data_IF_889647801072
#
_entry.id   IF_889647801072
#
_cell.length_a   1.000
_cell.length_b   1.000
_cell.length_c   1.000
_cell.angle_alpha   90.00
_cell.angle_beta   90.00
_cell.angle_gamma   90.00
#
_symmetry.space_group_name_H-M   'P 1'
#
loop_
_entity.id
_entity.type
_entity.pdbx_description
1 polymer ?
#
# COMPACT_ATOMS: atom_id res chain seq x y z
N UNK A 1 -13.53 -9.80 7.55
CA UNK A 1 -13.09 -8.30 7.00
C UNK A 1 -12.85 -7.77 6.02
N UNK A 2 -13.62 -7.26 5.39
CA UNK A 2 -13.80 -6.38 3.92
C UNK A 2 -12.36 -5.70 3.63
N UNK A 3 -12.06 -5.87 2.40
CA UNK A 3 -10.94 -5.18 2.18
C UNK A 3 -11.16 -4.07 1.46
N UNK A 4 -10.07 -3.07 2.30
CA UNK A 4 -10.61 -1.06 1.65
C UNK A 4 -9.48 -1.27 1.17
N UNK A 5 -10.18 -0.87 -0.54
CA UNK A 5 -8.96 -0.80 -2.01
C UNK A 5 -8.63 0.69 -1.88
N UNK A 6 -7.15 0.54 -1.86
CA UNK A 6 -6.15 1.82 -2.30
C UNK A 6 -6.18 1.99 -3.82
N UNK A 7 -6.38 2.68 -4.87
CA UNK A 7 -6.30 3.33 -5.74
C UNK A 7 -5.74 4.48 -5.77
N UNK A 8 -4.43 4.21 -6.64
CA UNK A 8 -3.26 5.33 -6.55
C UNK A 8 -3.46 6.07 -7.65
N UNK A 9 -3.63 7.75 -7.53
CA UNK A 9 -3.43 8.38 -8.35
C UNK A 9 -2.31 9.00 -9.29
N UNK A 10 -1.47 8.79 -8.26
CA UNK A 10 0.13 9.60 -8.59
C UNK A 10 0.35 9.60 -10.23
N UNK A 11 0.04 8.65 -10.85
CA UNK A 11 0.78 8.79 -12.04
C UNK A 11 -0.67 9.61 -12.88
N UNK A 12 -1.98 9.35 -11.63
CA UNK A 12 -3.07 10.44 -13.23
C UNK A 12 -2.90 12.06 -12.87
N UNK A 13 -1.98 12.31 -11.97
CA UNK A 13 -1.79 13.45 -11.44
C UNK A 13 -0.51 14.06 -11.53
N UNK A 14 0.28 13.66 -11.72
CA UNK A 14 2.11 13.66 -12.00
C UNK A 14 1.94 14.71 -12.99
N UNK A 15 1.45 15.21 -14.11
CA UNK A 15 1.52 15.90 -15.26
C UNK A 15 1.22 17.81 -14.88
N UNK A 16 -0.09 17.52 -13.74
CA UNK A 16 -0.49 19.19 -12.86
C UNK A 16 -0.32 19.40 -11.95
N UNK A 17 0.53 18.69 -10.97
CA UNK A 17 0.51 18.86 -9.74
C UNK A 17 1.60 19.45 -9.13
N UNK A 18 3.32 18.58 -9.93
CA UNK A 18 4.08 18.44 -9.22
C UNK A 18 5.24 19.50 -9.80
N UNK A 19 5.08 20.56 -10.89
CA UNK A 19 5.61 21.23 -11.61
C UNK A 19 6.50 20.39 -12.03
N UNK A 20 6.42 19.08 -11.89
CA UNK A 20 7.61 18.39 -13.35
C UNK A 20 7.00 17.39 -14.01
N UNK A 21 7.33 17.49 -15.43
CA UNK A 21 7.35 16.96 -16.02
C UNK A 21 7.69 15.67 -16.24
N UNK A 22 6.98 14.11 -15.68
CA UNK A 22 7.73 12.79 -15.65
C UNK A 22 7.97 12.39 -16.91
N UNK A 23 9.37 12.12 -16.76
CA UNK A 23 9.82 11.44 -17.96
C UNK A 23 9.66 9.93 -18.31
N UNK A 24 9.42 9.23 -19.51
CA UNK A 24 9.20 7.81 -19.74
C UNK A 24 9.88 7.03 -18.60
N UNK A 25 11.13 7.29 -18.35
CA UNK A 25 11.91 6.10 -17.31
C UNK A 25 10.91 6.63 -15.81
N UNK A 26 11.06 7.52 -15.25
CA UNK A 26 10.12 7.75 -13.96
C UNK A 26 8.81 7.31 -14.00
N UNK A 27 7.90 7.54 -14.97
CA UNK A 27 6.57 6.52 -15.14
C UNK A 27 6.88 5.26 -14.56
N UNK A 28 7.59 4.95 -15.49
CA UNK A 28 7.82 3.04 -15.17
C UNK A 28 8.35 3.20 -13.74
N UNK A 29 8.89 3.41 -13.06
CA UNK A 29 9.93 3.21 -12.13
C UNK A 29 8.55 3.63 -10.73
N UNK A 30 7.77 4.51 -10.87
CA UNK A 30 6.83 4.92 -10.39
C UNK A 30 5.65 3.52 -10.31
N UNK A 31 5.60 3.03 -11.07
CA UNK A 31 4.34 2.00 -11.66
C UNK A 31 5.10 0.89 -10.82
N UNK A 32 6.34 0.66 -10.90
CA UNK A 32 6.89 -1.03 -10.33
C UNK A 32 6.65 -0.55 -8.84
N UNK A 33 7.30 0.73 -8.27
CA UNK A 33 6.96 0.70 -7.29
C UNK A 33 5.69 0.53 -6.55
N UNK A 34 4.63 1.23 -6.93
CA UNK A 34 2.90 0.75 -6.42
C UNK A 34 2.60 -0.63 -6.90
N UNK A 35 3.08 -1.40 -7.51
CA UNK A 35 2.61 -2.56 -8.33
C UNK A 35 3.62 -3.38 -7.12
N UNK A 36 4.63 -3.31 -6.51
CA UNK A 36 5.20 -3.73 -5.01
C UNK A 36 4.59 -3.34 -4.28
N UNK A 37 4.09 -2.72 -3.65
CA UNK A 37 3.59 -1.98 -2.76
C UNK A 37 2.21 -2.73 -2.82
N UNK A 38 1.42 -3.46 -3.73
CA UNK A 38 0.17 -4.56 -4.15
C UNK A 38 -1.12 -3.30 -3.82
N UNK A 39 -0.88 -1.39 -4.37
CA UNK A 39 -2.17 -1.09 -4.56
C UNK A 39 -3.20 -2.17 -5.41
N UNK A 40 -4.12 -1.69 -4.85
CA UNK A 40 -5.05 -2.48 -5.54
C UNK A 40 -5.58 -1.88 -7.04
N UNK A 41 -5.31 -0.41 -7.54
CA UNK A 41 -5.63 -0.21 -8.84
C UNK A 41 -4.36 0.73 -8.99
N UNK A 42 -3.72 1.10 -9.92
CA UNK A 42 -2.66 2.60 -10.39
C UNK A 42 -3.76 2.93 -11.19
N UNK A 43 -4.01 4.10 -11.31
CA UNK A 43 -4.55 5.03 -12.10
C UNK A 43 -3.71 5.88 -12.92
N UNK A 44 -3.99 5.51 -14.28
CA UNK A 44 -3.13 6.55 -15.53
C UNK A 44 -4.02 7.65 -15.87
N UNK A 45 -3.31 9.01 -16.03
CA UNK A 45 -3.73 10.08 -16.95
C UNK A 45 -4.78 9.72 -18.02
N UNK A 46 -5.49 10.54 -18.69
CA UNK A 46 -6.19 10.48 -19.60
C UNK A 46 -4.93 11.02 -21.08
N UNK A 47 -5.58 9.91 -21.95
CA UNK A 47 -3.96 9.95 -23.15
C UNK A 47 -4.95 11.33 -23.69
N UNK A 48 -3.74 12.38 -24.08
CA UNK A 48 -3.96 13.86 -24.66
C UNK A 48 -3.32 13.41 -26.08
N UNK A 49 -3.05 12.48 -27.13
CA UNK A 49 -2.94 12.19 -28.26
C UNK A 49 -1.49 11.93 -28.26
N UNK A 50 -0.69 12.13 -27.01
CA UNK A 50 0.65 11.74 -27.38
C UNK A 50 1.42 10.51 -27.68
N UNK A 51 2.07 10.04 -28.49
CA UNK A 51 2.52 8.66 -28.78
C UNK A 51 3.35 8.18 -27.56
N UNK A 52 4.00 9.50 -26.76
CA UNK A 52 4.49 9.00 -25.70
C UNK A 52 4.11 8.28 -24.69
N UNK A 53 3.11 9.58 -23.93
CA UNK A 53 2.03 8.41 -22.92
C UNK A 53 1.15 7.52 -23.54
N UNK A 54 1.08 7.13 -25.08
CA UNK A 54 0.61 5.62 -25.71
C UNK A 54 1.23 5.30 -25.14
N UNK A 55 2.52 4.96 -25.60
CA UNK A 55 3.69 3.74 -25.28
C UNK A 55 3.87 3.76 -23.87
N UNK A 56 4.46 4.55 -23.00
CA UNK A 56 4.44 4.53 -21.34
C UNK A 56 3.41 3.66 -20.66
N UNK A 57 1.90 4.69 -21.04
CA UNK A 57 0.66 3.66 -20.71
C UNK A 57 0.67 2.33 -20.82
N UNK A 58 0.86 1.78 -22.28
CA UNK A 58 1.05 0.21 -22.89
C UNK A 58 1.85 -0.19 -21.87
N UNK A 59 3.55 0.10 -22.10
CA UNK A 59 4.53 -0.26 -21.17
C UNK A 59 4.30 -0.82 -19.56
N UNK A 60 3.63 0.04 -18.93
CA UNK A 60 3.00 0.31 -17.76
C UNK A 60 1.81 -1.00 -17.53
N UNK A 61 1.17 -1.24 -18.35
CA UNK A 61 -0.05 -2.20 -19.15
C UNK A 61 0.82 -3.43 -18.55
N UNK A 62 1.74 -3.56 -19.61
CA UNK A 62 2.05 -4.83 -19.88
C UNK A 62 2.98 -5.34 -18.54
N UNK A 63 3.57 -4.41 -17.68
CA UNK A 63 4.62 -4.99 -17.00
C UNK A 63 4.00 -5.26 -15.37
N UNK A 64 2.83 -4.41 -15.51
CA UNK A 64 2.02 -4.21 -14.12
C UNK A 64 1.10 -5.43 -13.48
N UNK A 65 1.14 -6.01 -12.72
CA UNK A 65 0.49 -7.30 -11.81
C UNK A 65 -1.00 -6.34 -11.09
N UNK A 66 -0.76 -5.49 -10.35
CA UNK A 66 -1.91 -4.60 -9.85
C UNK A 66 -3.09 -4.41 -11.54
N UNK A 67 -4.04 -3.95 -11.04
CA UNK A 67 -4.97 -3.28 -11.88
C UNK A 67 -4.70 -2.43 -12.33
N UNK A 68 -4.36 -1.77 -13.42
CA UNK A 68 -4.51 -0.81 -14.30
C UNK A 68 -5.78 -0.19 -14.74
N UNK A 69 -5.88 1.01 -14.49
CA UNK A 69 -7.37 1.64 -14.49
C UNK A 69 -6.70 3.12 -15.93
N UNK A 70 -6.94 3.54 -16.28
CA UNK A 70 -7.08 4.27 -17.95
C UNK A 70 -8.26 6.02 -17.62
N UNK A 71 -7.95 6.77 -17.47
CA UNK A 71 -8.92 7.46 -17.36
C UNK A 71 -9.68 7.97 -18.75
N UNK A 72 -10.33 8.52 -18.95
CA UNK A 72 -11.18 8.63 -20.07
C UNK A 72 -12.38 10.05 -19.94
N UNK A 73 -11.82 11.07 -19.75
CA UNK A 73 -12.69 12.19 -20.49
C UNK A 73 -13.45 12.18 -21.03
N UNK A 74 -14.93 12.12 -20.73
CA UNK A 74 -16.24 11.96 -21.18
C UNK A 74 -16.60 12.83 -22.33
N UNK A 75 -15.65 14.28 -22.26
CA UNK A 75 -15.39 15.39 -23.40
C UNK A 75 -15.16 15.19 -24.14
N UNK A 76 -13.98 14.70 -24.19
CA UNK A 76 -12.83 15.08 -25.68
C UNK A 76 -11.87 13.64 -24.94
N UNK A 77 -12.29 12.38 -24.55
CA UNK A 77 -11.59 11.54 -24.53
C UNK A 77 -12.15 10.32 -25.47
N UNK A 78 -10.51 9.73 -26.28
CA UNK A 78 -11.12 8.88 -26.93
C UNK A 78 -10.85 7.08 -26.35
N UNK A 79 -11.87 6.78 -25.74
CA UNK A 79 -12.64 5.66 -25.29
C UNK A 79 -11.51 4.31 -26.36
N UNK A 80 -11.50 3.87 -27.41
CA UNK A 80 -10.53 3.40 -28.24
C UNK A 80 -9.29 3.38 -28.15
N UNK A 81 -8.60 4.98 -28.17
CA UNK A 81 -7.20 4.64 -28.20
C UNK A 81 -6.56 4.48 -26.70
N UNK A 82 -7.82 4.70 -25.66
CA UNK A 82 -6.85 4.65 -24.29
C UNK A 82 -7.83 3.49 -24.19
N UNK A 83 -8.65 2.31 -24.72
CA UNK A 83 -8.44 1.02 -24.22
C UNK A 83 -6.94 0.49 -24.91
N UNK A 84 -6.83 0.45 -26.35
CA UNK A 84 -5.82 -0.15 -26.97
C UNK A 84 -4.35 0.13 -26.00
N UNK A 85 -4.12 1.16 -25.26
CA UNK A 85 -3.39 1.55 -24.29
C UNK A 85 -2.92 0.43 -23.41
N UNK A 86 -3.83 0.45 -22.56
CA UNK A 86 -4.38 -0.57 -20.89
C UNK A 86 -4.49 -2.02 -21.47
N UNK A 87 -5.46 -2.33 -22.91
CA UNK A 87 -5.58 -3.80 -22.95
C UNK A 87 -4.50 -4.51 -22.80
N UNK A 88 -2.84 -4.57 -22.71
CA UNK A 88 -1.85 -5.41 -22.62
C UNK A 88 -1.54 -5.85 -20.90
N UNK A 89 -2.64 -5.21 -20.09
CA UNK A 89 -2.79 -5.47 -18.40
C UNK A 89 -3.27 -6.30 -18.14
N UNK A 90 -2.95 -7.16 -17.18
CA UNK A 90 -3.89 -8.61 -16.86
C UNK A 90 -5.07 -8.34 -16.10
N UNK A 91 -5.36 -6.97 -15.51
CA UNK A 91 -6.83 -6.65 -15.01
C UNK A 91 -6.99 -5.26 -15.40
N UNK A 92 -7.36 -5.35 -16.53
CA UNK A 92 -7.27 -3.38 -17.45
C UNK A 92 -8.76 -3.08 -17.02
N UNK A 93 -8.66 -1.69 -16.81
CA UNK A 93 -10.27 -0.84 -16.56
C UNK A 93 -10.08 0.33 -17.55
N UNK A 94 -11.58 0.87 -17.09
CA UNK A 94 -11.57 2.43 -18.09
C UNK A 94 -12.40 2.87 -17.43
N UNK A 95 -12.03 4.24 -17.06
CA UNK A 95 -12.81 5.02 -15.85
C UNK A 95 -13.40 6.04 -16.75
N UNK A 96 -14.58 6.33 -16.60
CA UNK A 96 -15.15 7.52 -17.37
C UNK A 96 -15.31 8.62 -16.11
N UNK A 97 -14.87 9.90 -16.87
CA UNK A 97 -14.75 10.91 -16.13
C UNK A 97 -16.01 11.87 -16.15
N UNK A 98 -16.45 12.26 -15.84
CA UNK A 98 -17.49 13.16 -16.03
C UNK A 98 -18.22 14.23 -14.83
N UNK A 99 -18.11 15.40 -15.21
CA UNK A 99 -18.87 16.47 -14.22
C UNK A 99 -20.31 16.36 -13.96
N UNK A 100 -20.82 16.33 -12.76
CA UNK A 100 -22.02 16.66 -12.80
C UNK A 100 -22.77 17.49 -11.83
N UNK A 101 -21.92 18.64 -11.39
CA UNK A 101 -22.25 19.83 -10.74
C UNK A 101 -22.64 20.68 -12.06
N UNK A 102 -23.91 21.83 -12.08
CA UNK A 102 -24.07 22.68 -12.74
C UNK A 102 -23.56 23.65 -13.68
N UNK A 103 -22.50 23.84 -12.63
CA UNK A 103 -21.60 24.88 -13.52
C UNK A 103 -20.34 24.01 -14.14
N UNK A 104 -19.98 22.88 -13.70
CA UNK A 104 -18.80 21.74 -14.55
C UNK A 104 -19.37 21.61 -15.93
N UNK A 105 -20.38 20.88 -15.71
CA UNK A 105 -21.11 20.41 -16.66
C UNK A 105 -21.58 21.99 -18.20
N UNK A 106 -21.74 22.94 -17.59
CA UNK A 106 -21.93 24.30 -18.34
C UNK A 106 -20.78 24.94 -18.92
N UNK A 107 -19.61 24.91 -17.92
CA UNK A 107 -18.59 25.42 -18.71
C UNK A 107 -17.60 24.69 -18.97
N UNK A 108 -17.59 23.00 -18.71
CA UNK A 108 -16.10 22.60 -19.08
C UNK A 108 -17.12 21.73 -20.19
N UNK A 109 -17.82 21.15 -20.46
CA UNK A 109 -18.84 19.90 -21.39
C UNK A 109 -19.85 21.12 -22.19
N UNK A 110 -20.22 22.10 -21.74
CA UNK A 110 -21.12 22.93 -22.68
C UNK A 110 -22.29 22.19 -22.63
N UNK A 111 -22.80 21.13 -21.74
CA UNK A 111 -24.19 20.47 -21.84
C UNK A 111 -24.94 21.25 -20.45
N UNK A 112 -25.81 20.75 -20.63
CA UNK A 112 -27.00 20.85 -19.96
C UNK A 112 -27.44 19.36 -19.54
N UNK A 113 -28.28 19.17 -17.93
CA UNK A 113 -28.13 17.65 -17.45
C UNK A 113 -28.98 16.65 -18.52
N UNK A 114 -30.13 16.95 -19.15
CA UNK A 114 -30.90 15.73 -20.09
C UNK A 114 -29.52 15.25 -21.08
N UNK A 115 -28.84 16.29 -21.79
CA UNK A 115 -27.78 16.06 -22.42
C UNK A 115 -26.26 14.88 -21.73
N UNK A 116 -26.66 15.93 -20.51
CA UNK A 116 -25.33 15.36 -19.77
C UNK A 116 -25.59 13.80 -19.58
N UNK A 117 -27.07 13.53 -18.90
CA UNK A 117 -27.24 11.56 -18.73
C UNK A 117 -27.34 11.03 -20.08
N UNK A 118 -27.59 11.66 -21.22
CA UNK A 118 -27.56 10.47 -22.77
C UNK A 118 -25.90 10.42 -23.18
N UNK A 119 -25.41 11.49 -22.47
CA UNK A 119 -23.43 11.15 -23.06
C UNK A 119 -23.23 9.89 -21.86
N UNK A 120 -23.41 10.17 -21.06
CA UNK A 120 -22.75 9.41 -19.30
C UNK A 120 -23.67 8.02 -20.29
N UNK A 121 -24.31 8.15 -20.51
CA UNK A 121 -24.99 6.56 -21.26
C UNK A 121 -24.56 5.93 -22.55
N UNK A 122 -24.16 6.83 -23.58
CA UNK A 122 -23.19 6.49 -24.58
C UNK A 122 -21.98 5.91 -24.58
N UNK A 123 -21.45 6.82 -23.33
CA UNK A 123 -19.82 7.00 -23.55
C UNK A 123 -19.70 5.50 -22.26
N UNK A 124 -20.16 5.60 -21.21
CA UNK A 124 -20.05 4.22 -20.31
C UNK A 124 -20.38 3.02 -21.23
N UNK A 125 -21.44 2.69 -21.91
CA UNK A 125 -22.11 1.47 -23.21
C UNK A 125 -20.84 1.50 -24.14
N UNK A 126 -20.35 2.67 -24.81
CA UNK A 126 -18.92 2.58 -25.66
C UNK A 126 -17.78 1.90 -24.90
N UNK A 127 -17.97 2.34 -23.54
CA UNK A 127 -16.37 1.36 -22.64
C UNK A 127 -16.82 0.25 -22.42
N UNK A 128 -17.62 -0.21 -22.12
CA UNK A 128 -18.45 -2.10 -21.68
C UNK A 128 -18.12 -2.71 -22.65
N UNK A 129 -18.53 -2.40 -24.13
CA UNK A 129 -17.99 -2.71 -25.46
C UNK A 129 -16.53 -3.14 -25.14
N UNK A 130 -15.43 -2.49 -25.07
CA UNK A 130 -14.03 -2.72 -25.05
C UNK A 130 -13.93 -3.28 -23.59
N UNK A 131 -14.02 -3.03 -22.33
CA UNK A 131 -13.80 -3.56 -21.22
C UNK A 131 -14.73 -3.92 -20.23
N UNK A 132 -14.41 -5.30 -20.24
CA UNK A 132 -15.58 -5.68 -18.81
C UNK A 132 -15.23 -4.97 -17.51
N UNK A 133 -14.15 -4.48 -17.35
CA UNK A 133 -14.48 -3.47 -15.88
C UNK A 133 -14.47 -1.97 -16.39
N UNK A 134 -15.66 -1.07 -16.03
CA UNK A 134 -16.00 0.15 -16.32
C UNK A 134 -16.20 1.15 -15.25
N UNK A 135 -15.53 1.53 -14.89
CA UNK A 135 -15.58 2.75 -13.76
C UNK A 135 -16.01 4.27 -14.23
N UNK A 136 -17.24 4.65 -13.84
CA UNK A 136 -17.75 6.19 -13.59
C UNK A 136 -17.49 7.03 -12.77
N UNK A 137 -16.72 7.84 -12.63
CA UNK A 137 -16.48 8.73 -11.56
C UNK A 137 -17.22 10.36 -11.90
N UNK A 138 -17.93 10.32 -11.33
CA UNK A 138 -18.97 11.44 -11.27
C UNK A 138 -17.63 12.66 -10.03
N UNK A 139 -17.38 13.89 -11.04
CA UNK A 139 -16.81 14.55 -10.58
C UNK A 139 -18.06 15.73 -10.20
N UNK A 140 -17.39 16.53 -8.94
CA UNK A 140 -17.92 17.65 -8.22
C UNK A 140 -18.90 17.02 -7.55
N UNK A 141 -19.35 16.20 -7.53
CA UNK A 141 -20.49 15.40 -7.36
C UNK A 141 -21.19 16.11 -5.70
N UNK A 142 -20.46 16.31 -5.12
CA UNK A 142 -20.83 17.22 -3.42
C UNK A 142 -21.18 18.39 -3.79
N UNK A 143 -21.29 19.09 -4.97
CA UNK A 143 -22.04 20.66 -5.69
C UNK A 143 -23.06 20.25 -6.70
N UNK A 144 -23.26 19.00 -6.95
CA UNK A 144 -24.29 18.51 -8.20
C UNK A 144 -25.77 18.86 -7.30
N UNK A 145 -26.87 19.21 -8.17
CA UNK A 145 -27.86 19.01 -7.67
C UNK A 145 -28.29 17.25 -7.57
N UNK A 146 -29.44 17.11 -6.00
CA UNK A 146 -28.92 16.08 -5.82
C UNK A 146 -29.55 14.70 -6.51
N UNK A 147 -30.72 15.21 -6.88
CA UNK A 147 -31.54 14.40 -8.16
C UNK A 147 -31.33 14.12 -9.27
N UNK A 148 -30.23 14.89 -9.87
CA UNK A 148 -29.35 14.88 -11.26
C UNK A 148 -28.33 13.86 -10.34
N UNK A 149 -27.90 13.73 -9.47
CA UNK A 149 -26.45 13.34 -8.92
C UNK A 149 -27.25 11.99 -9.21
N UNK A 150 -28.40 11.50 -8.48
CA UNK A 150 -28.53 10.13 -8.29
C UNK A 150 -29.00 9.60 -9.95
N UNK A 151 -29.68 10.24 -10.60
CA UNK A 151 -30.00 10.01 -12.02
C UNK A 151 -28.89 9.14 -12.54
N UNK A 152 -27.59 10.34 -12.77
CA UNK A 152 -26.23 10.00 -13.47
C UNK A 152 -25.80 8.81 -12.88
N UNK A 153 -25.80 8.36 -11.54
CA UNK A 153 -25.24 7.47 -11.36
C UNK A 153 -25.88 6.30 -11.14
N UNK A 154 -26.88 6.13 -11.52
CA UNK A 154 -28.04 5.16 -12.05
C UNK A 154 -28.02 4.80 -13.48
N UNK A 155 -27.94 6.22 -14.45
CA UNK A 155 -27.68 5.81 -15.81
C UNK A 155 -26.62 5.31 -16.46
N UNK A 156 -25.22 5.48 -15.30
CA UNK A 156 -23.86 4.66 -15.69
C UNK A 156 -24.02 3.29 -15.40
N UNK A 157 -24.78 3.19 -14.23
CA UNK A 157 -25.10 1.43 -13.50
C UNK A 157 -25.56 0.62 -14.57
N UNK A 158 -26.63 1.49 -14.91
CA UNK A 158 -27.55 0.93 -16.36
C UNK A 158 -26.75 0.35 -17.62
N UNK A 159 -25.88 1.55 -17.79
CA UNK A 159 -25.31 1.36 -18.96
C UNK A 159 -23.85 0.65 -18.80
N UNK A 160 -23.95 0.15 -18.01
CA UNK A 160 -22.63 -1.23 -17.51
C UNK A 160 -21.71 -0.76 -16.59
N UNK A 161 -21.47 0.53 -15.96
CA UNK A 161 -20.64 0.87 -15.12
C UNK A 161 -20.34 -0.25 -13.96
N UNK A 162 -19.91 -0.86 -13.81
CA UNK A 162 -20.08 -2.34 -12.23
C UNK A 162 -18.66 -1.34 -11.01
N UNK A 163 -17.98 0.07 -11.18
CA UNK A 163 -17.73 0.72 -10.39
C UNK A 163 -17.77 1.94 -10.69
N UNK A 164 -18.49 3.04 -9.47
CA UNK A 164 -18.64 3.97 -9.24
C UNK A 164 -18.10 4.75 -7.70
N UNK A 165 -17.78 5.73 -8.80
CA UNK A 165 -16.58 6.98 -7.47
C UNK A 165 -17.54 7.90 -7.85
N UNK A 166 -17.48 8.73 -6.55
CA UNK A 166 -18.11 9.92 -6.34
C UNK A 166 -16.76 10.76 -5.85
N UNK A 167 -16.77 12.16 -6.09
CA UNK A 167 -15.55 13.09 -6.15
C UNK A 167 -16.02 14.57 -5.66
N UNK A 168 -15.18 14.52 -3.88
CA UNK A 168 -15.77 16.04 -3.39
C UNK A 168 -14.22 17.00 -3.91
N UNK A 169 -14.48 17.22 -5.10
CA UNK A 169 -13.44 18.16 -5.91
C UNK A 169 -13.04 19.36 -5.55
N UNK A 170 -14.00 20.11 -4.32
CA UNK A 170 -14.13 21.32 -3.66
C UNK A 170 -13.11 21.22 -2.65
N UNK A 171 -13.31 19.67 -1.95
CA UNK A 171 -12.34 19.15 -0.95
C UNK A 171 -13.57 20.37 0.29
N UNK A 172 -14.35 21.11 0.39
CA UNK A 172 -15.03 21.62 1.77
C UNK A 172 -15.71 21.35 2.58
N UNK A 173 -16.05 20.01 1.95
CA UNK A 173 -17.14 19.15 3.12
C UNK A 173 -16.06 18.73 4.50
N UNK A 174 -17.21 18.97 5.28
CA UNK A 174 -16.89 18.34 6.84
C UNK A 174 -17.07 16.92 6.78
N UNK A 175 -16.73 16.08 8.07
CA UNK A 175 -16.71 14.73 7.65
C UNK A 175 -18.29 14.16 8.04
N UNK A 176 -19.22 14.70 8.89
CA UNK A 176 -20.23 14.73 8.83
C UNK A 176 -21.36 14.76 7.72
N UNK A 177 -20.60 16.21 7.22
CA UNK A 177 -21.76 16.31 5.96
C UNK A 177 -21.07 15.13 4.86
N UNK A 178 -19.79 14.62 5.08
CA UNK A 178 -19.66 13.74 3.99
C UNK A 178 -20.37 12.51 4.19
N UNK A 179 -20.68 12.32 5.37
CA UNK A 179 -21.01 10.94 5.76
C UNK A 179 -22.55 10.82 5.60
N UNK A 180 -23.36 11.86 5.62
CA UNK A 180 -24.59 12.00 5.05
C UNK A 180 -24.45 12.25 3.66
N UNK A 181 -24.21 12.92 3.07
CA UNK A 181 -23.83 12.64 1.63
C UNK A 181 -23.59 11.29 1.05
N UNK A 182 -22.87 10.64 1.57
CA UNK A 182 -22.52 8.76 0.96
C UNK A 182 -23.86 8.09 1.64
N UNK A 183 -24.37 8.33 2.88
CA UNK A 183 -25.47 7.75 2.91
C UNK A 183 -26.47 8.04 1.74
N UNK A 184 -26.92 9.16 1.85
CA UNK A 184 -27.84 9.38 0.80
C UNK A 184 -27.68 9.12 -0.56
N UNK A 185 -26.49 8.65 -0.90
CA UNK A 185 -26.09 7.96 -2.43
C UNK A 185 -26.63 6.78 -1.97
N UNK A 186 -26.00 5.89 -1.04
CA UNK A 186 -26.78 4.43 -1.15
C UNK A 186 -27.66 3.91 -0.51
N UNK A 187 -28.63 5.30 0.06
CA UNK A 187 -30.24 5.06 -0.01
C UNK A 187 -30.97 5.14 -1.05
N UNK A 188 -30.50 6.14 -1.89
CA UNK A 188 -30.81 6.61 -3.45
C UNK A 188 -30.28 6.09 -4.43
N UNK A 189 -29.48 5.31 -4.59
CA UNK A 189 -28.94 4.94 -5.59
C UNK A 189 -29.09 3.16 -5.71
N UNK A 190 -30.08 2.54 -5.71
CA UNK A 190 -30.33 0.77 -5.41
C UNK A 190 -29.53 0.15 -6.48
N UNK A 191 -28.71 0.20 -7.23
CA UNK A 191 -27.62 -0.37 -7.97
C UNK A 191 -25.94 -0.83 -7.46
N UNK A 192 -25.97 0.92 -6.67
CA UNK A 192 -25.00 0.70 -5.37
C UNK A 192 -24.83 -1.06 -4.58
N UNK A 193 -26.11 -1.63 -4.05
CA UNK A 193 -25.99 -2.58 -3.52
C UNK A 193 -25.13 -3.86 -4.21
N UNK A 194 -24.62 -3.85 -5.49
CA UNK A 194 -24.39 -4.89 -6.73
C UNK A 194 -22.96 -4.49 -6.95
N UNK A 195 -22.50 -3.32 -6.82
CA UNK A 195 -21.28 -2.52 -6.52
C UNK A 195 -20.27 -1.68 -6.01
N UNK A 196 -19.00 -1.90 -6.36
CA UNK A 196 -18.21 -0.89 -5.47
C UNK A 196 -18.07 0.61 -5.52
N UNK A 197 -18.65 0.98 -4.71
CA UNK A 197 -18.42 2.86 -4.21
C UNK A 197 -16.94 2.96 -3.77
N UNK A 198 -16.40 3.83 -4.45
CA UNK A 198 -15.12 4.61 -4.01
C UNK A 198 -15.69 6.29 -3.70
N UNK A 199 -14.68 6.50 -2.99
CA UNK A 199 -14.45 8.32 -3.18
C UNK A 199 -13.36 8.40 -3.12
N UNK A 200 -13.33 10.13 -4.06
CA UNK A 200 -11.71 10.80 -4.36
C UNK A 200 -12.23 12.16 -3.84
N UNK A 201 -11.60 12.11 -2.45
CA UNK A 201 -11.69 13.61 -1.94
C UNK A 201 -9.96 14.87 -1.63
N UNK A 202 -10.95 15.60 -2.52
CA UNK A 202 -9.35 16.92 -2.41
C UNK A 202 -9.32 17.34 -1.09
N UNK A 203 -8.20 17.78 -0.86
CA UNK A 203 -7.94 18.26 0.90
C UNK A 203 -7.36 19.28 1.28
N UNK A 204 -8.72 20.31 0.45
CA UNK A 204 -8.55 21.88 0.54
C UNK A 204 -8.42 22.83 2.18
N UNK A 205 -9.19 21.33 3.43
CA UNK A 205 -9.61 22.21 4.65
C UNK A 205 -8.59 20.49 5.70
N UNK A 206 -7.43 20.06 4.69
CA UNK A 206 -7.12 19.08 5.95
C UNK A 206 -7.75 18.22 6.44
N UNK A 207 -9.04 17.37 5.97
CA UNK A 207 -10.06 16.65 5.91
C UNK A 207 -10.08 15.61 5.55
N UNK A 208 -9.88 15.20 4.64
CA UNK A 208 -9.84 14.52 3.45
C UNK A 208 -9.77 12.78 3.76
N UNK A 209 -8.70 12.44 4.45
CA UNK A 209 -8.74 11.61 5.63
C UNK A 209 -9.74 11.42 6.40
N UNK A 210 -10.54 12.16 7.22
CA UNK A 210 -11.75 11.90 8.00
C UNK A 210 -12.37 11.96 7.29
N UNK A 211 -12.98 12.87 6.04
CA UNK A 211 -14.28 12.13 4.69
C UNK A 211 -14.07 10.84 4.64
N UNK A 212 -12.80 10.48 4.34
CA UNK A 212 -12.47 9.38 3.60
C UNK A 212 -13.07 8.09 4.73
N UNK A 213 -12.91 8.41 5.90
CA UNK A 213 -12.75 7.54 7.23
C UNK A 213 -14.52 7.45 7.14
N UNK A 214 -15.39 8.45 7.05
CA UNK A 214 -16.71 8.52 7.49
C UNK A 214 -17.36 8.08 6.21
N UNK A 215 -16.96 7.96 5.00
CA UNK A 215 -17.21 7.52 3.78
C UNK A 215 -16.99 5.37 3.92
N UNK A 216 -15.97 5.54 4.27
CA UNK A 216 -16.00 3.86 4.73
C UNK A 216 -16.68 3.34 5.83
N UNK A 217 -16.84 3.98 6.42
CA UNK A 217 -18.44 3.84 7.64
C UNK A 217 -19.43 3.15 7.05
N UNK A 218 -19.81 4.15 6.15
CA UNK A 218 -20.63 4.27 4.90
C UNK A 218 -21.19 3.17 3.99
N UNK A 219 -19.72 2.33 3.78
CA UNK A 219 -19.56 1.06 2.89
C UNK A 219 -18.73 1.43 1.59
N UNK A 220 -18.45 2.64 1.42
CA UNK A 220 -17.29 2.86 0.51
C UNK A 220 -16.26 1.81 0.63
N UNK A 221 -16.00 1.14 -0.60
CA UNK A 221 -15.33 -0.50 -0.59
C UNK A 221 -13.79 0.25 -1.21
N UNK A 222 -13.74 1.41 -1.70
CA UNK A 222 -12.53 2.03 -1.49
C UNK A 222 -12.14 3.62 -1.77
N UNK A 223 -10.43 3.95 -1.61
CA UNK A 223 -10.23 5.52 -1.18
C UNK A 223 -9.54 5.29 -2.66
N UNK A 224 -9.84 6.57 -3.23
CA UNK A 224 -8.77 7.03 -4.38
C UNK A 224 -7.28 7.98 -3.25
N UNK A 225 -6.15 7.93 -3.91
CA UNK A 225 -5.12 8.15 -3.01
C UNK A 225 -3.80 8.42 -3.80
N UNK A 226 -2.92 9.31 -2.87
CA UNK A 226 -1.99 9.84 -3.60
C UNK A 226 -0.37 8.88 -2.87
N UNK A 227 0.56 8.42 -4.01
CA UNK A 227 1.92 7.73 -2.86
C UNK A 227 2.57 8.76 -1.99
N UNK A 228 2.33 10.27 -2.83
CA UNK A 228 2.94 11.55 -2.32
C UNK A 228 1.98 12.04 -1.54
N UNK A 229 2.19 13.56 -0.64
CA UNK A 229 1.50 13.91 -0.20
C UNK A 229 1.05 15.79 -1.74
N UNK A 230 -0.50 15.64 -1.67
CA UNK A 230 -0.44 16.60 -2.99
C UNK A 230 -2.30 16.84 -3.38
N UNK A 231 -2.85 17.18 -2.17
CA UNK A 231 -4.04 17.77 -2.11
C UNK A 231 -4.74 16.46 -1.80
N UNK A 232 -4.62 15.35 -1.69
CA UNK A 232 -5.35 13.82 -1.66
C UNK A 232 -4.79 13.08 -0.23
N UNK A 233 -5.74 12.69 0.00
CA UNK A 233 -5.22 11.36 1.11
C UNK A 233 -4.04 10.63 0.71
N UNK A 234 -2.70 10.75 1.49
CA UNK A 234 -1.82 9.68 1.02
C UNK A 234 -2.03 8.08 1.23
N UNK A 235 -1.41 7.74 0.54
CA UNK A 235 -1.36 5.86 1.19
C UNK A 235 -0.61 5.76 2.54
N UNK A 236 -0.07 6.49 2.58
CA UNK A 236 0.62 6.42 4.17
C UNK A 236 -0.15 6.87 5.64
N UNK A 237 -0.97 7.80 5.04
CA UNK A 237 -2.42 7.87 5.79
C UNK A 237 -3.25 7.13 6.37
N UNK A 238 -3.75 6.72 5.14
CA UNK A 238 -4.89 5.37 5.05
C UNK A 238 -4.26 4.17 5.16
N UNK A 239 -3.02 3.72 5.21
CA UNK A 239 -2.34 2.58 5.22
C UNK A 239 -2.80 2.65 7.08
N UNK A 240 -1.93 3.71 7.82
CA UNK A 240 -2.20 4.27 9.42
C UNK A 240 -3.93 4.11 9.91
N UNK A 241 -4.35 4.72 8.89
CA UNK A 241 -6.26 4.80 9.15
C UNK A 241 -6.59 2.68 9.35
N UNK A 242 -6.18 2.43 8.57
CA UNK A 242 -6.77 1.18 8.64
C UNK A 242 -5.78 -0.37 9.55
N UNK A 243 -4.78 0.42 9.88
CA UNK A 243 -3.67 -0.04 11.07
C UNK A 243 -4.37 0.22 12.48
N UNK A 244 -5.07 1.13 12.66
CA UNK A 244 -5.51 1.58 13.87
C UNK A 244 -7.30 1.35 14.14
N UNK A 245 -7.69 1.78 12.99
CA UNK A 245 -9.06 1.76 12.74
C UNK A 245 -10.08 0.13 12.82
N UNK A 246 -8.78 -0.54 11.62
CA UNK A 246 -9.39 -1.61 10.81
C UNK A 246 -9.91 -2.50 11.90
N UNK A 247 -9.77 -3.27 13.00
CA UNK A 247 -10.30 -4.12 13.49
C UNK A 247 -12.06 -3.74 13.85
N UNK A 248 -12.20 -2.61 14.55
CA UNK A 248 -13.53 -1.38 15.18
C UNK A 248 -14.23 -1.64 14.12
N UNK A 249 -13.63 -1.46 12.78
CA UNK A 249 -14.87 -1.33 11.70
C UNK A 249 -14.75 -2.55 10.37
N UNK A 250 -14.01 -3.58 10.39
CA UNK A 250 -14.07 -4.71 10.19
C UNK A 250 -13.23 -4.71 8.77
N UNK A 251 -12.71 -3.66 8.66
CA UNK A 251 -11.83 -3.34 7.47
C UNK A 251 -10.32 -4.12 7.52
N UNK A 252 -9.51 -4.34 6.40
CA UNK A 252 -8.01 -4.91 6.55
C UNK A 252 -7.44 -3.78 4.90
N UNK A 253 -6.07 -3.94 4.48
CA UNK A 253 -5.77 -3.62 3.57
C UNK A 253 -5.21 -4.39 2.58
N UNK A 254 -4.35 -4.66 1.31
CA UNK A 254 -3.90 -5.53 1.03
C UNK A 254 -2.50 -4.73 0.73
N UNK A 255 -2.03 -3.65 0.43
CA UNK A 255 -1.03 -2.42 0.86
C UNK A 255 0.09 -3.07 1.87
N UNK A 256 1.35 -3.14 1.49
CA UNK A 256 2.54 -3.87 2.15
C UNK A 256 2.95 -2.67 3.17
N UNK A 257 2.39 -2.41 4.26
CA UNK A 257 2.32 -1.37 4.91
C UNK A 257 4.24 -1.28 5.19
N UNK A 258 4.86 -2.53 5.65
CA UNK A 258 5.77 -3.04 6.00
C UNK A 258 7.37 -1.67 5.10
N UNK A 259 6.58 -1.91 3.70
CA UNK A 259 7.92 -1.24 2.61
C UNK A 259 7.15 0.05 2.35
N UNK A 260 6.20 0.32 3.14
CA UNK A 260 5.61 1.56 2.52
C UNK A 260 6.12 3.02 2.35
N UNK A 261 6.89 3.40 3.67
CA UNK A 261 7.43 4.61 4.26
C UNK A 261 8.60 4.76 2.80
N UNK A 262 9.61 3.37 2.89
CA UNK A 262 10.79 3.52 2.18
C UNK A 262 10.51 3.30 0.54
N UNK A 263 9.47 3.26 0.43
CA UNK A 263 8.79 3.07 -1.30
C UNK A 263 8.22 4.61 -1.40
N UNK A 264 7.27 5.38 -0.51
CA UNK A 264 7.01 6.42 -0.41
C UNK A 264 8.25 7.41 -0.50
N UNK A 265 9.26 7.03 0.51
CA UNK A 265 10.34 8.33 0.57
C UNK A 265 11.16 7.90 -0.90
N UNK A 266 10.92 6.92 -1.84
CA UNK A 266 12.18 6.69 -3.26
C UNK A 266 10.77 7.58 -4.00
N UNK A 267 9.93 7.60 -4.50
CA UNK A 267 8.89 8.11 -5.06
C UNK A 267 9.32 9.48 -4.91
N UNK A 268 9.27 10.04 -3.84
CA UNK A 268 9.20 11.52 -3.64
C UNK A 268 10.47 12.24 -3.73
N UNK A 269 11.59 11.66 -4.05
CA UNK A 269 12.80 11.63 -4.69
C UNK A 269 12.92 11.58 -6.05
N UNK A 270 11.91 10.39 -6.65
CA UNK A 270 11.35 10.72 -8.27
C UNK A 270 10.80 11.69 -8.36
N UNK A 271 9.68 11.99 -8.19
CA UNK A 271 8.35 13.15 -8.27
C UNK A 271 8.78 14.20 -8.35
N UNK A 272 9.55 14.84 -7.00
CA UNK A 272 9.70 16.18 -6.38
C UNK A 272 10.97 17.02 -7.03
N UNK A 273 11.51 17.99 -7.36
CA UNK A 273 12.19 18.76 -7.86
C UNK A 273 12.78 18.94 -6.33
N UNK A 274 14.14 18.95 -6.81
CA UNK A 274 15.77 18.76 -5.63
C UNK A 274 15.69 20.06 -4.89
N UNK A 275 14.61 21.33 -5.37
CA UNK A 275 14.81 22.17 -4.64
C UNK A 275 13.59 23.02 -3.54
N UNK A 276 12.76 21.53 -3.64
CA UNK A 276 11.48 21.71 -2.75
C UNK A 276 11.61 20.76 -1.69
N UNK A 277 12.45 20.34 -0.84
CA UNK A 277 12.92 20.29 0.47
C UNK A 277 12.89 21.18 1.71
N UNK A 278 12.02 21.88 1.63
CA UNK A 278 12.08 23.23 2.80
C UNK A 278 10.44 23.28 2.89
N UNK A 279 9.44 22.14 2.89
CA UNK A 279 8.32 22.54 3.34
C UNK A 279 8.61 21.78 4.92
N UNK A 280 8.03 22.30 6.02
CA UNK A 280 8.06 22.39 7.15
C UNK A 280 7.64 21.36 8.10
N UNK A 281 7.06 19.98 7.58
CA UNK A 281 7.21 19.14 8.20
C UNK A 281 7.47 17.78 7.82
N UNK A 282 8.52 17.34 6.75
CA UNK A 282 9.40 16.34 6.54
C UNK A 282 10.84 16.57 6.57
N UNK A 283 11.41 16.98 7.67
CA UNK A 283 12.60 16.64 7.65
C UNK A 283 12.73 16.00 8.94
N UNK A 284 12.45 14.49 8.05
CA UNK A 284 13.10 13.26 8.97
C UNK A 284 13.18 12.14 7.25
N UNK A 285 14.58 12.86 6.59
CA UNK A 285 14.95 11.79 5.82
C UNK A 285 15.80 10.49 6.28
N UNK A 286 15.56 9.36 5.14
CA UNK A 286 16.16 8.36 5.74
C UNK A 286 18.41 8.57 6.15
N UNK A 287 18.38 9.17 5.81
CA UNK A 287 19.72 10.15 6.42
C UNK A 287 19.59 10.13 7.81
N UNK A 288 18.87 10.46 8.41
CA UNK A 288 18.75 10.57 9.43
C UNK A 288 18.51 9.70 10.68
N UNK A 289 18.19 8.79 10.74
CA UNK A 289 18.19 6.98 10.38
C UNK A 289 20.00 6.69 10.86
N UNK A 290 20.64 7.09 10.25
CA UNK A 290 22.23 7.03 10.68
C UNK A 290 23.00 7.40 11.90
N UNK A 291 21.98 8.84 12.00
CA UNK A 291 22.92 9.72 12.72
C UNK A 291 21.56 9.70 13.99
N UNK A 292 20.33 8.91 14.60
CA UNK A 292 19.93 9.11 15.49
C UNK A 292 21.08 8.64 16.50
N UNK A 293 20.48 9.72 17.60
CA UNK A 293 21.33 9.57 19.29
C UNK A 293 19.81 10.05 20.00
N UNK A 294 19.91 8.56 20.53
CA UNK A 294 19.35 8.71 21.73
C UNK A 294 19.34 8.90 22.90
N UNK A 295 19.06 9.39 24.09
CA UNK A 295 19.22 9.78 25.18
C UNK A 295 18.62 8.96 26.89
N UNK A 296 18.80 9.24 27.95
CA UNK A 296 18.10 8.76 28.97
C UNK A 296 16.64 9.70 28.89
N UNK A 297 16.69 11.03 28.33
CA UNK A 297 15.70 11.96 28.49
C UNK A 297 14.69 11.54 27.76
N UNK A 298 14.75 10.32 26.37
CA UNK A 298 14.15 10.27 25.59
C UNK A 298 12.49 9.53 25.92
N UNK A 299 11.34 9.52 25.76
CA UNK A 299 10.32 8.98 26.38
C UNK A 299 10.35 7.56 25.25
N UNK A 300 9.22 6.81 25.96
CA UNK A 300 9.14 5.55 25.18
C UNK A 300 8.63 5.62 23.72
N UNK A 301 7.92 7.00 23.18
CA UNK A 301 7.21 7.49 22.00
C UNK A 301 8.27 7.86 21.09
N UNK A 302 9.17 8.22 21.41
CA UNK A 302 10.04 8.81 20.65
C UNK A 302 11.13 7.58 20.11
N UNK A 303 11.35 6.92 21.35
CA UNK A 303 12.86 5.39 21.21
C UNK A 303 11.36 4.40 20.46
N UNK A 304 10.32 4.34 20.41
CA UNK A 304 9.14 3.92 19.50
C UNK A 304 9.40 4.38 17.71
N UNK A 305 9.07 5.67 17.86
CA UNK A 305 9.34 6.49 16.68
C UNK A 305 10.25 5.67 15.74
N UNK A 306 11.87 5.87 16.24
CA UNK A 306 13.01 5.45 15.99
C UNK A 306 13.08 4.12 15.77
N UNK A 307 12.34 3.55 16.42
CA UNK A 307 12.18 1.83 16.01
C UNK A 307 11.24 1.50 14.71
N UNK A 308 10.18 1.82 14.93
CA UNK A 308 9.49 2.37 13.50
C UNK A 308 10.49 2.67 12.21
N UNK A 309 11.04 3.71 12.03
CA UNK A 309 12.13 4.28 11.18
C UNK A 309 13.29 3.29 11.10
N UNK A 310 13.06 2.75 11.77
CA UNK A 310 14.44 1.54 11.83
C UNK A 310 13.86 0.50 10.88
N UNK A 311 12.35 0.06 11.12
CA UNK A 311 11.23 -1.10 10.08
C UNK A 311 10.89 -2.02 11.02
N UNK A 312 11.18 -1.72 11.95
CA UNK A 312 10.77 -2.94 13.25
C UNK A 312 9.18 -2.45 13.74
N UNK A 313 8.09 -3.60 13.69
CA UNK A 313 6.93 -3.06 13.85
C UNK A 313 6.91 -4.06 15.33
N UNK A 314 6.86 -3.66 16.15
CA UNK A 314 6.69 -4.22 17.58
C UNK A 314 5.42 -4.32 18.22
N UNK A 315 5.22 -5.55 18.87
CA UNK A 315 3.84 -5.61 19.80
C UNK A 315 3.87 -5.05 21.20
N UNK A 316 2.47 -4.35 21.48
CA UNK A 316 2.76 -3.15 22.77
C UNK A 316 3.71 -3.65 23.56
N UNK A 317 3.97 -4.88 24.03
CA UNK A 317 4.54 -5.62 25.20
C UNK A 317 5.91 -5.44 24.98
N UNK A 318 6.11 -5.66 23.36
CA UNK A 318 7.74 -5.77 23.40
C UNK A 318 8.42 -4.30 23.53
N UNK A 319 7.57 -3.21 22.29
CA UNK A 319 7.81 -1.76 22.77
C UNK A 319 8.72 -1.85 24.37
N UNK A 320 7.46 -2.11 25.46
CA UNK A 320 8.04 -1.86 26.70
C UNK A 320 9.02 -2.67 27.12
N UNK A 321 9.50 -3.86 26.54
CA UNK A 321 10.69 -4.63 27.00
C UNK A 321 11.56 -3.79 26.17
N UNK A 322 11.46 -3.33 25.24
CA UNK A 322 12.59 -2.62 24.19
C UNK A 322 13.00 -1.10 24.71
N UNK A 323 11.82 -0.41 25.78
CA UNK A 323 11.90 0.75 26.00
C UNK A 323 13.19 -0.01 27.43
N UNK A 324 12.52 -0.29 28.41
CA UNK A 324 13.15 -1.22 29.58
C UNK A 324 14.65 -1.66 29.08
N UNK A 325 15.01 -1.78 28.21
CA UNK A 325 16.47 -2.21 27.77
C UNK A 325 16.97 -0.92 27.10
N UNK A 326 16.45 -0.37 26.76
CA UNK A 326 17.11 1.21 26.12
C UNK A 326 17.29 1.72 27.59
N UNK A 327 16.35 2.09 28.37
CA UNK A 327 16.90 2.55 29.51
C UNK A 327 18.31 2.28 30.52
N UNK A 328 18.26 0.75 30.40
CA UNK A 328 19.65 -0.04 31.37
C UNK A 328 20.89 0.47 30.61
N UNK A 329 20.51 0.73 29.01
CA UNK A 329 21.80 1.01 28.44
C UNK A 329 21.94 2.64 28.09
N UNK A 330 21.25 3.57 27.86
CA UNK A 330 21.03 5.13 28.17
C UNK A 330 21.58 5.74 29.27
N UNK A 331 21.06 5.09 30.59
CA UNK A 331 21.64 5.46 31.87
C UNK A 331 23.11 4.88 32.28
N UNK A 332 23.69 4.07 31.43
CA UNK A 332 25.54 4.18 31.31
C UNK A 332 26.23 4.93 30.22
N UNK A 333 25.21 5.18 29.20
CA UNK A 333 25.94 5.83 28.04
C UNK A 333 25.56 7.04 28.41
N UNK A 334 25.84 8.02 27.24
CA UNK A 334 25.27 9.57 26.91
C UNK A 334 24.58 9.53 25.68
N UNK A 335 24.45 8.23 25.03
CA UNK A 335 23.88 8.57 23.77
C UNK A 335 23.98 7.05 23.04
N UNK A 336 22.55 6.31 22.97
CA UNK A 336 22.39 5.49 22.18
C UNK A 336 21.96 5.33 20.49
N UNK A 337 22.92 4.84 20.13
CA UNK A 337 22.67 4.96 18.49
C UNK A 337 22.02 3.95 17.95
N UNK A 338 21.46 3.98 16.18
CA UNK A 338 20.75 3.07 15.49
C UNK A 338 21.13 1.69 15.97
N UNK A 339 22.51 1.73 15.25
CA UNK A 339 23.27 0.00 15.81
C UNK A 339 22.95 -0.77 17.04
N UNK A 340 22.99 0.46 18.15
CA UNK A 340 23.11 -0.71 19.63
C UNK A 340 21.73 -0.09 20.10
N UNK A 341 20.38 0.20 19.25
CA UNK A 341 18.63 0.18 19.19
C UNK A 341 18.79 -1.15 18.40
N UNK A 342 19.46 -1.32 17.67
CA UNK A 342 19.24 -2.52 17.08
C UNK A 342 19.35 -4.31 17.63
N UNK A 343 20.55 -3.58 18.41
CA UNK A 343 21.10 -4.56 19.11
C UNK A 343 19.94 -5.13 20.36
N UNK A 344 19.81 -3.81 20.58
CA UNK A 344 18.68 -4.06 22.09
C UNK A 344 17.16 -4.56 21.44
N UNK A 345 16.49 -4.19 20.27
CA UNK A 345 15.75 -5.00 19.67
C UNK A 345 15.76 -6.50 19.48
N UNK A 346 16.90 -6.75 18.98
CA UNK A 346 17.02 -8.49 18.94
C UNK A 346 17.20 -8.95 20.06
N UNK A 347 17.73 -8.59 20.74
CA UNK A 347 17.69 -9.20 22.53
C UNK A 347 16.68 -9.04 23.48
N UNK A 348 15.26 -7.98 23.10
CA UNK A 348 14.77 -8.08 23.94
C UNK A 348 13.40 -8.27 23.68
N UNK A 349 13.02 -8.01 22.10
CA UNK A 349 11.78 -8.38 21.34
C UNK A 349 11.70 -9.61 20.82
N UNK A 350 12.68 -10.66 21.74
CA UNK A 350 12.82 -11.84 20.88
C UNK A 350 12.33 -13.33 21.67
N UNK A 351 11.60 -13.18 22.90
CA UNK A 351 11.13 -14.01 24.14
C UNK A 351 9.41 -13.64 23.99
N UNK A 352 9.24 -14.61 22.92
CA UNK A 352 7.89 -15.28 22.75
C UNK A 352 8.38 -17.11 23.32
N UNK A 353 7.82 -17.65 24.05
CA UNK A 353 7.91 -18.95 23.52
C UNK A 353 8.29 -19.25 21.98
N UNK A 354 9.49 -20.03 22.16
CA UNK A 354 9.08 -20.58 20.90
C UNK A 354 8.78 -21.84 21.09
N UNK A 355 7.71 -22.16 19.90
CA UNK A 355 7.48 -23.54 19.91
C UNK A 355 7.99 -24.19 18.42
N UNK A 356 8.84 -23.67 17.68
CA UNK A 356 9.58 -24.18 16.94
C UNK A 356 11.14 -23.94 17.14
N UNK A 357 11.89 -24.90 17.05
CA UNK A 357 13.68 -24.47 17.28
C UNK A 357 14.26 -25.32 16.56
N UNK A 358 15.26 -24.30 15.87
CA UNK A 358 16.18 -24.82 14.38
C UNK A 358 17.12 -25.94 15.73
N UNK A 359 17.28 -27.05 15.10
CA UNK A 359 18.32 -28.16 15.41
C UNK A 359 19.30 -28.08 14.36
N UNK A 360 19.30 -28.08 13.67
CA UNK A 360 20.29 -28.20 11.99
C UNK A 360 19.47 -28.27 10.81
N UNK A 361 20.12 -27.70 9.75
CA UNK A 361 19.96 -27.31 8.38
C UNK A 361 21.42 -27.65 7.42
N UNK A 362 20.99 -28.55 6.54
CA UNK A 362 21.60 -28.73 5.18
C UNK A 362 21.04 -28.08 4.00
N UNK A 363 22.20 -27.06 2.95
CA UNK A 363 21.85 -26.25 2.45
C UNK A 363 22.60 -26.50 0.93
N UNK A 364 22.17 -27.28 -0.12
CA UNK A 364 22.64 -27.52 -1.61
C UNK A 364 22.19 -26.56 -2.43
N UNK A 365 23.14 -25.74 -2.74
CA UNK A 365 22.96 -24.73 -3.44
C UNK A 365 24.20 -24.51 -4.69
N UNK A 366 23.93 -23.98 -5.90
CA UNK A 366 24.65 -23.78 -6.94
C UNK A 366 24.30 -23.25 -8.48
N UNK A 367 24.87 -22.56 -8.77
CA UNK A 367 24.92 -22.18 -10.42
C UNK A 367 24.04 -22.92 -11.30
N UNK A 368 24.54 -24.27 -11.36
CA UNK A 368 24.11 -25.37 -12.10
C UNK A 368 22.94 -26.24 -11.67
N UNK A 369 22.54 -26.48 -10.03
CA UNK A 369 21.70 -27.09 -9.35
C UNK A 369 20.67 -26.50 -9.23
N UNK A 370 19.29 -26.99 -8.64
CA UNK A 370 17.92 -26.12 -8.13
C UNK A 370 18.56 -26.06 -6.71
N UNK A 371 18.19 -25.02 -5.94
CA UNK A 371 18.47 -24.96 -4.42
C UNK A 371 17.50 -26.17 -3.88
N UNK A 372 18.11 -27.06 -2.72
CA UNK A 372 17.88 -27.31 -1.80
C UNK A 372 17.84 -27.30 -0.55
N UNK A 373 17.00 -27.56 0.97
CA UNK A 373 17.49 -27.10 2.06
C UNK A 373 16.75 -28.77 2.56
N UNK A 374 17.64 -28.98 3.66
CA UNK A 374 17.17 -30.00 4.50
C UNK A 374 17.06 -29.77 6.12
N UNK A 375 15.84 -29.34 6.62
CA UNK A 375 15.83 -28.52 8.18
C UNK A 375 15.28 -29.45 8.89
N UNK A 376 16.10 -29.43 9.94
CA UNK A 376 15.39 -30.32 11.15
C UNK A 376 14.99 -29.12 12.27
N UNK A 377 14.00 -29.10 12.73
CA UNK A 377 13.47 -28.41 13.89
C UNK A 377 12.67 -29.31 14.94
N UNK A 378 12.93 -29.12 16.12
CA UNK A 378 12.52 -29.64 17.53
C UNK A 378 10.79 -28.28 17.68
N UNK A 379 10.05 -29.73 17.70
CA UNK A 379 8.45 -28.79 18.17
C UNK A 379 8.03 -29.39 19.19
N UNK A 380 8.25 -29.12 20.59
CA UNK A 380 7.65 -29.53 22.32
C UNK A 380 8.73 -31.12 22.05
N UNK A 381 9.59 -30.57 22.03
CA UNK A 381 10.79 -31.56 22.53
C UNK A 381 11.32 -33.03 20.65
N UNK A 382 10.35 -33.11 20.19
CA UNK A 382 10.05 -33.92 19.26
C UNK A 382 10.80 -33.47 17.87
N UNK A 383 11.65 -34.38 17.22
CA UNK A 383 12.37 -33.83 16.15
C UNK A 383 11.61 -34.05 14.62
N UNK A 384 11.32 -32.77 14.02
CA UNK A 384 10.46 -32.62 12.71
C UNK A 384 11.33 -32.36 11.45
N UNK A 385 11.48 -33.18 10.86
CA UNK A 385 12.25 -32.91 9.10
C UNK A 385 11.38 -32.24 7.85
N UNK A 386 12.10 -31.66 7.23
CA UNK A 386 11.19 -30.79 6.35
C UNK A 386 11.94 -30.88 5.25
N UNK A 387 12.19 -30.79 4.25
CA UNK A 387 12.68 -30.94 2.61
C UNK A 387 12.28 -29.66 1.73
N UNK A 388 13.04 -28.87 1.40
CA UNK A 388 12.38 -27.95 0.40
C UNK A 388 13.31 -27.97 -0.98
N UNK A 389 12.65 -26.73 -2.16
CA UNK A 389 13.34 -26.25 -3.08
C UNK A 389 13.13 -25.32 -3.51
N UNK A 390 13.57 -24.92 -3.60
CA UNK A 390 13.15 -23.28 -4.23
C UNK A 390 14.52 -22.52 -5.17
N UNK A 391 13.69 -21.55 -5.81
CA UNK A 391 14.57 -20.49 -6.41
C UNK A 391 16.26 -20.14 -6.08
N UNK A 392 16.72 -20.30 -4.70
CA UNK A 392 17.71 -19.88 -3.92
C UNK A 392 17.88 -20.71 -2.55
N UNK A 393 18.62 -20.33 -2.01
CA UNK A 393 18.96 -21.24 -0.62
C UNK A 393 17.97 -21.06 0.15
N UNK A 394 17.94 -19.49 0.89
CA UNK A 394 16.81 -18.96 1.52
C UNK A 394 15.53 -19.53 1.07
N UNK A 395 15.21 -19.54 -0.02
CA UNK A 395 13.58 -19.82 -0.70
C UNK A 395 13.37 -21.49 -0.63
N UNK A 396 14.67 -21.81 -0.21
CA UNK A 396 14.79 -23.56 -0.04
C UNK A 396 14.06 -23.86 1.22
N UNK A 397 15.08 -22.59 1.97
CA UNK A 397 14.81 -23.53 3.67
C UNK A 397 13.47 -23.07 4.25
N UNK A 398 12.54 -21.66 3.49
CA UNK A 398 11.65 -21.20 4.12
C UNK A 398 10.82 -22.62 3.45
N UNK A 399 10.53 -23.06 2.35
CA UNK A 399 10.01 -23.71 1.46
C UNK A 399 9.70 -25.13 2.54
N UNK A 400 10.94 -25.68 3.19
CA UNK A 400 11.65 -26.57 4.01
C UNK A 400 10.31 -26.29 5.59
N UNK A 401 10.89 -25.10 5.73
CA UNK A 401 9.94 -24.96 7.31
C UNK A 401 8.43 -24.67 6.90
N UNK A 402 7.80 -24.42 5.75
CA UNK A 402 6.78 -24.44 5.73
C UNK A 402 6.16 -25.66 5.23
N UNK A 403 6.84 -26.70 4.66
CA UNK A 403 6.67 -28.05 4.75
C UNK A 403 6.12 -28.80 6.34
N UNK A 404 7.06 -28.48 7.23
CA UNK A 404 7.02 -28.84 8.60
C UNK A 404 5.81 -28.14 9.47
N UNK A 405 5.52 -27.34 8.96
CA UNK A 405 4.43 -26.57 9.63
C UNK A 405 3.27 -26.78 8.97
N UNK A 406 3.01 -27.28 7.48
CA UNK A 406 1.77 -27.29 7.52
C UNK A 406 1.27 -26.42 6.66
N UNK A 407 1.71 -24.77 6.70
CA UNK A 407 0.99 -24.16 6.36
C UNK A 407 2.23 -22.86 5.85
N UNK A 408 1.81 -21.89 4.65
CA UNK A 408 2.84 -21.30 3.60
C UNK A 408 2.18 -20.00 4.18
N UNK A 409 2.43 -19.28 5.14
CA UNK A 409 2.51 -18.15 5.26
C UNK A 409 3.38 -16.75 4.42
N UNK A 410 2.50 -15.82 4.07
CA UNK A 410 2.95 -14.96 2.96
C UNK A 410 4.21 -13.57 3.57
N UNK A 411 5.05 -14.48 3.49
CA UNK A 411 6.66 -13.11 3.16
C UNK A 411 6.16 -11.75 2.55
N UNK A 412 5.48 -11.46 3.50
CA UNK A 412 5.45 -9.41 3.34
C UNK A 412 6.87 -8.34 2.74
N UNK A 413 7.65 -9.11 3.55
CA UNK A 413 9.39 -8.48 3.86
C UNK A 413 10.38 -9.24 3.84
N UNK A 414 11.84 -9.21 3.62
CA UNK A 414 12.77 -9.73 3.87
C UNK A 414 14.04 -9.30 3.26
N UNK A 415 14.69 -8.55 4.14
CA UNK A 415 15.82 -7.97 4.47
C UNK A 415 17.14 -8.40 5.24
N UNK A 416 18.28 -8.49 4.29
CA UNK A 416 19.78 -8.50 4.62
C UNK A 416 20.78 -7.73 5.31
N UNK A 417 21.21 -7.68 5.78
CA UNK A 417 22.36 -6.50 6.62
C UNK A 417 23.26 -7.08 7.29
N UNK A 418 24.54 -6.65 7.00
CA UNK A 418 25.82 -6.50 7.73
C UNK A 418 25.97 -5.76 8.73
N UNK A 419 26.36 -6.53 9.82
CA UNK A 419 26.13 -6.02 11.29
C UNK A 419 27.60 -5.65 11.92
N UNK A 420 28.35 -5.93 11.15
CA UNK A 420 30.27 -5.73 11.54
C UNK A 420 30.77 -5.96 10.39
N UNK A 421 32.17 -5.09 10.58
CA UNK A 421 32.49 -5.62 9.05
C UNK A 421 33.97 -6.31 9.31
N UNK A 422 34.67 -6.95 8.45
CA UNK A 422 35.52 -7.96 8.72
C UNK A 422 35.44 -9.43 8.05
N UNK A 423 35.81 -10.58 8.41
CA UNK A 423 36.12 -11.56 7.81
C UNK A 423 35.05 -12.56 8.60
N UNK A 424 34.84 -12.40 9.86
CA UNK A 424 33.89 -12.73 10.47
C UNK A 424 32.29 -11.72 11.03
N UNK A 425 32.19 -11.43 9.85
CA UNK A 425 30.95 -10.20 9.87
C UNK A 425 29.70 -11.03 9.90
N UNK A 426 29.27 -10.54 10.87
CA UNK A 426 28.33 -11.05 11.54
C UNK A 426 26.74 -10.55 10.28
N UNK A 427 25.62 -11.12 9.65
CA UNK A 427 24.58 -10.96 8.96
C UNK A 427 23.18 -11.28 10.08
N UNK A 428 23.15 -9.91 9.79
CA UNK A 428 21.26 -9.88 10.39
C UNK A 428 19.98 -10.01 9.17
N UNK A 429 19.38 -11.20 9.87
CA UNK A 429 17.91 -11.17 8.68
C UNK A 429 16.45 -10.30 9.13
N UNK A 430 15.68 -9.61 8.77
CA UNK A 430 14.63 -9.34 9.00
C UNK A 430 13.29 -10.06 7.76
N UNK A 431 12.63 -10.93 8.84
CA UNK A 431 11.36 -11.45 7.61
C UNK A 431 10.24 -11.14 8.46
N UNK A 432 9.62 -11.08 7.70
CA UNK A 432 7.94 -10.20 8.09
C UNK A 432 6.95 -10.95 7.36
N UNK A 433 6.52 -12.39 8.28
CA UNK A 433 4.98 -12.85 7.71
C UNK A 433 4.09 -12.17 7.93
N UNK A 434 3.00 -12.46 6.30
CA UNK A 434 1.34 -11.89 7.33
C UNK A 434 0.54 -13.53 7.47
N UNK A 435 0.08 -12.96 8.81
CA UNK A 435 -1.09 -13.92 8.67
C UNK A 435 -2.58 -13.46 9.13
N UNK A 436 -3.37 -13.78 8.48
CA UNK A 436 -5.05 -13.10 8.96
C UNK A 436 -5.11 -11.47 9.06
N UNK A 437 -4.45 -10.91 8.38
CA UNK A 437 -4.03 -9.58 7.79
C UNK A 437 -3.52 -9.21 8.54
N UNK A 438 -2.85 -9.47 9.89
CA UNK A 438 -1.38 -8.89 10.59
C UNK A 438 -0.56 -9.28 9.97
N UNK A 439 0.64 -8.63 10.39
CA UNK A 439 2.18 -8.45 9.90
C UNK A 439 3.02 -8.94 11.20
N UNK A 440 3.76 -10.44 11.01
CA UNK A 440 4.92 -10.76 12.26
C UNK A 440 6.17 -10.32 11.68
N UNK A 441 7.01 -9.49 12.67
CA UNK A 441 8.28 -9.44 11.71
C UNK A 441 9.15 -10.90 13.10
N UNK A 442 10.19 -10.76 12.62
CA UNK A 442 11.40 -12.00 13.21
C UNK A 442 12.49 -11.60 12.71
N UNK A 443 13.15 -11.21 13.85
CA UNK A 443 14.73 -11.10 13.26
C UNK A 443 15.61 -12.58 13.52
N UNK A 444 17.07 -12.59 12.81
CA UNK A 444 17.62 -13.70 12.95
C UNK A 444 19.51 -12.80 13.41
N UNK A 445 20.06 -13.55 13.55
CA UNK A 445 21.47 -12.95 13.59
C UNK A 445 22.26 -14.45 13.65
N UNK A 446 23.42 -14.40 12.67
CA UNK A 446 24.25 -15.34 12.21
C UNK A 446 25.40 -15.10 12.02
N UNK A 447 26.34 -15.26 12.18
CA UNK A 447 27.82 -15.50 10.68
C UNK A 447 27.12 -16.40 9.50
N UNK A 448 26.67 -16.86 9.40
CA UNK A 448 25.93 -17.39 7.88
C UNK A 448 24.49 -16.78 7.64
N UNK A 449 24.43 -15.93 6.57
CA UNK A 449 23.28 -15.52 5.90
C UNK A 449 21.93 -16.11 6.26
N UNK A 450 22.38 -17.85 6.05
CA UNK A 450 21.14 -18.72 5.22
C UNK A 450 20.85 -19.07 6.70
N UNK A 451 21.22 -19.14 8.22
CA UNK A 451 21.32 -19.41 9.32
C UNK A 451 20.55 -17.97 9.96
N UNK A 452 20.81 -16.85 9.49
CA UNK A 452 19.99 -15.76 9.76
C UNK A 452 19.09 -15.38 9.32
N UNK A 453 18.60 -16.18 8.04
CA UNK A 453 17.33 -16.06 7.52
C UNK A 453 16.23 -16.88 7.76
N UNK A 454 16.89 -18.87 8.44
CA UNK A 454 16.29 -19.25 8.73
C UNK A 454 15.80 -18.68 10.15
N UNK A 455 16.61 -18.42 11.15
CA UNK A 455 16.49 -17.98 12.83
C UNK A 455 15.18 -16.93 12.24
N UNK A 456 15.85 -15.68 11.41
CA UNK A 456 14.64 -14.76 11.47
C UNK A 456 13.08 -15.48 11.05
N UNK A 457 12.71 -16.22 10.29
CA UNK A 457 11.99 -16.43 9.48
C UNK A 457 11.11 -17.94 10.87
N UNK A 458 11.87 -18.60 11.53
CA UNK A 458 11.21 -18.81 12.74
C UNK A 458 10.69 -18.19 13.81
N UNK A 459 11.86 -17.17 14.04
CA UNK A 459 11.04 -15.69 14.93
C UNK A 459 9.62 -15.45 14.57
N UNK A 460 9.45 -14.70 13.02
CA UNK A 460 8.18 -14.48 13.24
C UNK A 460 7.03 -15.22 12.85
N UNK A 461 7.53 -16.74 12.60
CA UNK A 461 6.32 -17.98 12.79
C UNK A 461 6.44 -18.31 14.63
N UNK A 462 7.47 -18.41 15.15
CA UNK A 462 6.59 -18.09 16.53
C UNK A 462 6.03 -17.80 16.76
N UNK A 463 5.88 -16.32 16.44
CA UNK A 463 5.06 -15.36 16.85
C UNK A 463 3.47 -15.35 16.70
N UNK A 464 3.38 -15.94 15.44
CA UNK A 464 2.06 -16.18 14.84
C UNK A 464 1.59 -17.54 15.89
N UNK A 465 2.32 -18.75 15.85
CA UNK A 465 1.47 -19.39 16.34
C UNK A 465 1.19 -19.18 18.01
N UNK A 466 1.89 -18.27 18.63
CA UNK A 466 1.91 -17.94 20.09
C UNK A 466 0.17 -16.94 19.79
N UNK A 467 0.14 -16.35 18.93
CA UNK A 467 -1.03 -15.53 19.47
C UNK A 467 -1.96 -16.30 18.67
N UNK A 468 -2.28 -17.17 17.95
CA UNK A 468 -3.24 -18.17 17.13
C UNK A 468 -3.21 -19.31 18.74
N UNK A 469 -2.79 -19.21 19.59
CA UNK A 469 -3.00 -20.54 20.68
C UNK A 469 -3.62 -19.71 22.36
N UNK A 470 -3.58 -18.29 21.76
CA UNK A 470 -3.81 -17.94 22.93
C UNK A 470 -5.29 -16.81 22.30
#
# INVERSE_FOLDING_TARGET
>A
MRTLKFIDMTLRQAGSSFGKELSFKEKLEIARSLDRLKADTIELAPISGSRADQLANRTIASMAVTRISAAVDISVGNIEETWESVRPAKKPKLNIIAPVSPVQMEYVCHKKAPAMLALIEEKVKEARFYSEYVEFSAVDATRAETGFLYQALNTAIDAGANKITVADTAGVMMPDEFEAFIKGIMENVPGLSEIELYVEISDSLNMALACAAAAVRQGAAGVKCMAIEDGYPTMEELAHFVEVKGADLGITTQIRVTELHRVVGQLRKIILPEETDSSRFSNIALEDVANVCLDASDDISEVNRVVRQMGYDLSEQDKGKVYEAFMRVAEKKQFVGTKELDAIIASSAMQVPSTYHIKNYVINSGNVITATANVLLTRDGVDVRGVGIGDGPIDAAFSAIEQIVGHRYELDDFQLQTVTEGRDAMGSALVKLRAEGRVYSGNGISTDIIGASIRAYLSALNKIIYEDAN
#
